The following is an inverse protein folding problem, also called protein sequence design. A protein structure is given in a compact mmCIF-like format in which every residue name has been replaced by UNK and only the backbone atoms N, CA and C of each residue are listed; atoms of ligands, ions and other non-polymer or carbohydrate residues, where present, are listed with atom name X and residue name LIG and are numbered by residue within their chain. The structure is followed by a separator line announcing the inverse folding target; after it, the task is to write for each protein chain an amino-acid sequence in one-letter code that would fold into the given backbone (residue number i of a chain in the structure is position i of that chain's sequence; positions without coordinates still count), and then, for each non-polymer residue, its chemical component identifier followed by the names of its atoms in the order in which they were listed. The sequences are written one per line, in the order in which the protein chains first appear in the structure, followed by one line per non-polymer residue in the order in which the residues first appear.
data_IF_894902526750
#
_entry.id   IF_894902526750
#
_cell.length_a   1.000
_cell.length_b   1.000
_cell.length_c   1.000
_cell.angle_alpha   90.00
_cell.angle_beta   90.00
_cell.angle_gamma   90.00
#
_symmetry.space_group_name_H-M   'P 1'
#
loop_
_entity.id
_entity.type
_entity.pdbx_description
1 polymer ?
#
# COMPACT_ATOMS: atom_id res chain seq x y z
N UNK A 1 28.95 -16.39 16.84
CA UNK A 1 27.33 -16.01 16.87
C UNK A 1 26.79 -15.61 16.11
N UNK A 2 25.70 -15.95 15.09
CA UNK A 2 25.19 -15.03 13.81
C UNK A 2 24.25 -14.43 14.53
N UNK A 3 23.92 -13.04 14.46
CA UNK A 3 22.56 -12.20 15.08
C UNK A 3 21.80 -12.43 14.13
N UNK A 4 20.43 -12.81 14.14
CA UNK A 4 18.73 -12.76 13.60
C UNK A 4 18.86 -11.33 13.21
N UNK A 5 19.35 -10.33 11.90
CA UNK A 5 18.79 -9.74 12.00
C UNK A 5 16.89 -9.17 12.11
N UNK A 6 16.99 -8.04 13.05
CA UNK A 6 15.38 -7.92 13.08
C UNK A 6 14.91 -7.36 12.06
N UNK A 7 13.34 -7.42 11.95
CA UNK A 7 12.65 -7.48 10.71
C UNK A 7 11.35 -6.62 10.94
N UNK A 8 10.56 -5.53 10.27
CA UNK A 8 9.42 -5.40 10.14
C UNK A 8 8.97 -5.80 8.67
N UNK A 9 7.32 -6.34 8.69
CA UNK A 9 7.06 -6.23 7.67
C UNK A 9 5.41 -5.80 7.62
N UNK A 10 4.61 -5.23 6.51
CA UNK A 10 3.33 -5.49 6.62
C UNK A 10 3.11 -5.85 5.72
N UNK A 11 1.48 -6.71 5.43
CA UNK A 11 0.98 -7.71 4.25
C UNK A 11 1.81 -8.50 3.53
N UNK A 12 3.05 -9.06 4.20
CA UNK A 12 3.83 -9.94 3.49
C UNK A 12 4.12 -9.42 2.11
N UNK A 13 4.03 -7.95 2.40
CA UNK A 13 4.72 -7.49 0.97
C UNK A 13 4.30 -5.98 0.78
N UNK A 14 5.29 -5.03 0.15
CA UNK A 14 5.20 -3.59 0.94
C UNK A 14 4.13 -2.44 0.44
N UNK A 15 2.62 -3.00 0.17
CA UNK A 15 1.72 -2.38 -0.65
C UNK A 15 0.31 -2.89 0.20
N UNK A 16 -0.10 -1.53 0.97
CA UNK A 16 -1.42 -1.30 1.66
C UNK A 16 -2.21 -0.59 0.89
N UNK A 17 -3.17 -1.48 0.97
CA UNK A 17 -4.43 -0.73 0.01
C UNK A 17 -6.00 -0.16 1.26
N UNK A 18 -6.28 1.35 0.96
CA UNK A 18 -7.44 1.19 1.83
C UNK A 18 -8.31 1.82 0.80
N UNK A 19 -9.47 1.50 0.71
CA UNK A 19 -10.98 1.99 0.30
C UNK A 19 -11.26 3.31 0.88
N UNK A 20 -11.30 4.39 -0.06
CA UNK A 20 -12.03 6.26 0.23
C UNK A 20 -13.42 5.92 0.70
N UNK A 21 -13.47 6.52 2.22
CA UNK A 21 -15.01 6.08 3.14
C UNK A 21 -15.39 4.82 3.83
N UNK A 22 -14.09 4.17 3.92
CA UNK A 22 -14.30 2.83 4.79
C UNK A 22 -13.25 2.65 5.50
N UNK A 23 -13.26 2.22 7.13
CA UNK A 23 -12.06 1.80 7.69
C UNK A 23 -11.35 0.69 7.30
N UNK A 24 -10.12 1.31 7.66
CA UNK A 24 -9.22 0.36 7.42
C UNK A 24 -7.95 0.32 8.16
N UNK A 25 -7.15 -0.76 8.79
CA UNK A 25 -6.38 -0.99 9.63
C UNK A 25 -5.67 -2.01 9.38
N UNK A 26 -3.66 -2.14 9.53
CA UNK A 26 -3.03 -2.80 9.05
C UNK A 26 -2.12 -2.92 10.21
N UNK A 27 -2.06 -3.90 10.42
CA UNK A 27 -1.14 -4.34 11.83
C UNK A 27 0.11 -4.96 10.90
N UNK A 28 1.80 -4.77 11.94
CA UNK A 28 2.92 -4.64 11.11
C UNK A 28 3.48 -6.73 11.92
N UNK A 29 4.52 -7.17 11.27
CA UNK A 29 4.84 -8.36 11.45
C UNK A 29 6.05 -8.14 12.02
N UNK A 30 6.33 -7.65 13.20
CA UNK A 30 7.76 -8.00 14.13
C UNK A 30 8.32 -9.37 14.26
N UNK A 31 9.64 -9.42 14.02
CA UNK A 31 10.39 -10.91 14.39
C UNK A 31 12.24 -10.51 14.44
N UNK A 32 12.10 -11.57 15.19
CA UNK A 32 13.63 -11.11 15.70
C UNK A 32 14.04 -9.90 16.63
N UNK A 33 12.83 -9.69 16.91
CA UNK A 33 13.25 -8.53 18.26
C UNK A 33 12.37 -8.68 19.50
N UNK A 34 12.77 -8.39 20.83
CA UNK A 34 12.64 -8.97 21.95
C UNK A 34 12.00 -7.50 23.26
N UNK A 35 12.03 -6.05 22.71
CA UNK A 35 12.03 -4.94 23.39
C UNK A 35 10.52 -4.61 22.63
N UNK A 36 9.59 -4.04 23.29
CA UNK A 36 8.54 -3.15 22.47
C UNK A 36 9.48 -1.54 22.50
N UNK A 37 9.40 -1.16 21.07
CA UNK A 37 9.79 -0.59 20.58
C UNK A 37 8.85 0.82 19.95
N UNK A 38 8.88 1.89 19.79
CA UNK A 38 8.10 3.05 19.06
C UNK A 38 8.53 2.64 17.69
N UNK A 39 7.32 2.63 16.95
CA UNK A 39 7.00 3.46 15.50
C UNK A 39 7.45 4.49 14.94
N UNK A 40 7.45 4.79 13.81
CA UNK A 40 7.35 6.03 13.11
C UNK A 40 7.28 5.93 11.89
N UNK A 41 6.98 6.68 11.11
CA UNK A 41 6.52 6.55 9.75
C UNK A 41 6.85 7.54 9.15
N UNK A 42 7.45 7.52 7.76
CA UNK A 42 8.06 8.89 6.95
C UNK A 42 7.46 8.89 5.01
N UNK A 43 7.49 9.41 4.20
CA UNK A 43 6.94 11.00 5.36
C UNK A 43 5.38 10.81 6.04
N UNK A 44 4.99 12.22 6.46
CA UNK A 44 3.86 11.93 7.22
C UNK A 44 2.38 11.53 6.80
N UNK A 45 1.80 11.00 7.15
CA UNK A 45 0.17 10.31 6.62
C UNK A 45 -0.85 11.11 6.34
N UNK A 46 -1.38 11.06 5.30
CA UNK A 46 -2.15 12.12 4.74
C UNK A 46 -3.87 11.10 4.82
N UNK A 47 -4.32 12.05 3.84
CA UNK A 47 -5.99 11.29 4.11
C UNK A 47 -6.40 10.83 5.42
N UNK A 48 -6.59 11.37 6.41
CA UNK A 48 -7.09 10.97 7.70
C UNK A 48 -6.04 9.44 8.33
N UNK A 49 -5.27 9.20 7.95
CA UNK A 49 -4.61 7.54 7.73
C UNK A 49 -3.45 8.47 9.39
N UNK A 50 -3.56 7.16 10.46
CA UNK A 50 -2.75 7.65 11.39
C UNK A 50 -1.75 6.19 11.72
N UNK A 51 -1.13 6.05 12.37
CA UNK A 51 -0.07 5.31 13.27
C UNK A 51 0.05 5.16 14.17
N UNK A 52 -0.52 4.02 15.02
CA UNK A 52 -0.70 3.62 16.54
C UNK A 52 1.63 4.07 16.82
N UNK A 53 2.07 4.43 17.04
CA UNK A 53 2.97 4.58 17.58
C UNK A 53 4.07 3.37 18.46
N UNK A 54 2.85 2.41 19.25
CA UNK A 54 3.11 1.44 20.45
C UNK A 54 3.49 -0.04 19.43
N UNK A 55 1.96 -0.08 18.89
CA UNK A 55 1.84 -1.23 18.16
C UNK A 55 2.10 -1.23 16.79
N UNK A 56 2.52 -0.27 16.04
CA UNK A 56 2.86 0.57 14.63
C UNK A 56 1.32 0.14 13.69
N UNK A 57 0.36 -0.13 14.08
CA UNK A 57 -0.72 -0.18 13.52
C UNK A 57 -1.07 0.85 12.86
N UNK A 58 -1.16 0.93 11.11
CA UNK A 58 -1.69 1.57 10.50
C UNK A 58 -3.08 1.67 10.20
N UNK A 59 -3.92 2.98 10.75
CA UNK A 59 -5.45 2.66 10.42
C UNK A 59 -5.95 4.29 10.26
N UNK A 60 -7.18 4.56 10.24
CA UNK A 60 -8.00 5.80 9.11
C UNK A 60 -9.13 5.20 8.22
N UNK A 61 -10.05 6.01 8.37
CA UNK A 61 -10.68 6.81 7.09
C UNK A 61 -10.63 7.53 6.51
N UNK A 62 -9.91 7.21 4.97
CA UNK A 62 -9.80 7.93 4.12
C UNK A 62 -10.69 8.34 3.14
N UNK A 63 -10.38 10.15 3.30
CA UNK A 63 -11.31 10.48 2.30
C UNK A 63 -11.50 11.09 1.23
N UNK A 64 -10.03 11.07 0.70
CA UNK A 64 -9.66 10.62 -0.74
C UNK A 64 -9.05 10.17 -1.39
N UNK A 65 -9.37 9.45 -2.43
CA UNK A 65 -8.29 8.35 -3.32
C UNK A 65 -6.71 8.97 -3.72
N UNK A 66 -5.67 8.20 -3.59
CA UNK A 66 -4.42 8.41 -3.63
C UNK A 66 -4.23 7.39 -4.49
N UNK A 67 -2.60 7.55 -5.32
CA UNK A 67 -2.14 6.44 -6.38
C UNK A 67 -1.46 5.90 -5.05
N UNK A 68 -0.19 4.98 -5.30
CA UNK A 68 0.74 4.28 -4.24
C UNK A 68 1.98 5.61 -4.30
N UNK A 69 2.34 5.97 -2.28
CA UNK A 69 2.80 6.97 -1.83
C UNK A 69 3.53 5.79 -1.53
N UNK A 70 5.12 6.24 -1.69
CA UNK A 70 6.00 5.18 -0.51
C UNK A 70 6.21 5.90 0.65
N UNK A 71 6.75 5.39 1.50
CA UNK A 71 6.45 5.07 3.10
C UNK A 71 7.61 4.53 3.68
N UNK A 72 8.55 4.75 4.66
CA UNK A 72 9.56 4.37 5.41
C UNK A 72 8.66 4.17 7.06
N UNK A 73 8.76 2.77 7.19
CA UNK A 73 7.97 2.49 8.66
C UNK A 73 9.43 2.09 9.32
N UNK A 74 10.11 2.97 10.30
CA UNK A 74 11.12 2.35 11.54
C UNK A 74 10.31 2.05 12.49
N UNK A 75 11.21 1.17 12.65
CA UNK A 75 10.77 0.37 14.10
C UNK A 75 12.11 0.15 14.83
N UNK A 76 11.96 0.85 16.51
CA UNK A 76 13.23 0.97 17.22
C UNK A 76 14.50 1.63 17.25
N UNK A 77 13.87 3.00 16.70
CA UNK A 77 15.17 3.83 16.05
C UNK A 77 15.96 3.41 15.10
N UNK A 78 15.14 3.03 14.15
CA UNK A 78 15.60 2.33 12.80
C UNK A 78 16.80 1.02 13.26
N UNK A 79 16.54 0.44 14.28
CA UNK A 79 16.82 -1.07 14.12
C UNK A 79 16.30 -1.91 12.63
N UNK A 80 14.82 -1.49 12.81
CA UNK A 80 14.46 -2.39 11.94
C UNK A 80 13.72 -1.32 10.69
N UNK A 81 13.67 -1.19 9.30
CA UNK A 81 12.54 -0.76 8.89
C UNK A 81 11.69 -1.65 7.62
N UNK A 82 10.40 -1.04 7.56
CA UNK A 82 10.11 -1.57 6.39
C UNK A 82 9.51 -0.24 5.21
N UNK A 83 10.02 -0.72 3.79
CA UNK A 83 9.56 -0.38 2.62
C UNK A 83 8.03 -0.21 2.07
N UNK A 84 7.28 0.49 2.30
CA UNK A 84 5.76 -0.03 2.20
C UNK A 84 5.26 1.11 1.09
N UNK A 85 4.00 0.60 0.36
CA UNK A 85 3.49 1.85 -0.67
C UNK A 85 1.91 2.03 0.12
N UNK A 86 1.41 3.04 -0.07
CA UNK A 86 0.11 3.57 0.55
C UNK A 86 -0.59 3.63 -1.07
N UNK A 87 -1.45 2.97 -0.86
CA UNK A 87 -2.55 3.54 -1.88
C UNK A 87 -4.05 3.75 -1.26
N UNK A 88 -5.10 4.69 -1.50
CA UNK A 88 -6.15 4.84 -1.49
C UNK A 88 -7.26 4.64 -2.58
N UNK A 89 -8.16 3.13 -2.78
CA UNK A 89 -8.50 3.59 -4.29
C UNK A 89 -10.14 4.14 -3.88
N UNK A 90 -10.80 4.47 -4.78
CA UNK A 90 -12.01 5.28 -5.24
C UNK A 90 -13.29 4.04 -4.34
N UNK A 91 -13.16 2.81 -4.80
CA UNK A 91 -14.11 1.82 -4.19
C UNK A 91 -13.19 0.57 -4.53
N UNK A 92 -13.85 -0.51 -3.44
CA UNK A 92 -13.22 -1.71 -3.28
C UNK A 92 -12.68 -2.72 -4.27
N UNK A 93 -11.31 -2.61 -4.39
CA UNK A 93 -11.13 -3.17 -5.87
C UNK A 93 -10.76 -2.62 -7.26
N UNK A 94 -11.02 -1.39 -7.46
CA UNK A 94 -10.89 -0.47 -8.15
C UNK A 94 -9.76 0.11 -8.44
N UNK A 95 -8.54 0.15 -7.94
CA UNK A 95 -7.26 0.39 -8.03
C UNK A 95 -6.85 -1.36 -8.58
N UNK A 96 -7.20 -2.81 -8.31
CA UNK A 96 -6.89 -3.63 -9.34
C UNK A 96 -7.00 -3.96 -11.08
N UNK A 97 -6.09 -4.35 -12.07
CA UNK A 97 -5.94 -4.06 -12.89
C UNK A 97 -6.99 -5.11 -13.34
N UNK A 98 -7.82 -4.95 -14.30
CA UNK A 98 -8.62 -5.84 -15.04
C UNK A 98 -7.60 -7.21 -15.96
N UNK A 99 -8.13 -8.08 -15.61
CA UNK A 99 -7.55 -8.90 -16.24
C UNK A 99 -8.73 -10.06 -17.38
N UNK A 100 -9.60 -9.73 -16.91
CA UNK A 100 -10.66 -10.44 -18.28
C UNK A 100 -11.17 -9.27 -19.26
N UNK A 101 -10.22 -8.90 -20.18
CA UNK A 101 -10.75 -8.21 -21.66
C UNK A 101 -10.46 -6.91 -21.45
N UNK A 102 -11.06 -5.96 -22.28
CA UNK A 102 -10.66 -4.62 -22.69
C UNK A 102 -11.81 -3.72 -21.75
N UNK A 103 -11.42 -2.90 -20.74
CA UNK A 103 -12.09 -2.16 -20.08
C UNK A 103 -13.02 -1.00 -21.24
N UNK A 104 -14.29 -0.37 -20.84
CA UNK A 104 -14.85 0.34 -21.54
C UNK A 104 -14.21 1.57 -21.72
N UNK A 105 -13.63 1.80 -23.55
CA UNK A 105 -12.69 3.05 -23.17
C UNK A 105 -11.48 2.68 -24.23
N UNK A 106 -10.72 1.39 -23.91
CA UNK A 106 -9.78 0.68 -24.15
C UNK A 106 -10.15 -0.26 -25.44
N UNK A 107 -8.77 -0.38 -26.34
CA UNK A 107 -8.80 -0.97 -27.59
C UNK A 107 -8.23 -2.83 -27.09
N UNK A 108 -8.29 -3.37 -28.33
CA UNK A 108 -7.77 -5.19 -28.34
C UNK A 108 -6.42 -4.74 -27.72
N UNK A 109 -6.06 -3.69 -28.70
CA UNK A 109 -4.39 -3.26 -28.23
C UNK A 109 -3.63 -2.81 -27.17
N UNK A 110 -4.55 -2.21 -26.24
CA UNK A 110 -4.50 -1.98 -25.10
C UNK A 110 -5.04 -2.37 -24.23
N UNK A 111 -5.77 -3.82 -23.68
CA UNK A 111 -6.91 -4.33 -23.43
C UNK A 111 -7.16 -3.98 -21.94
N UNK A 112 -6.21 -3.38 -20.72
CA UNK A 112 -5.96 -3.83 -19.83
C UNK A 112 -5.73 -2.27 -18.98
N UNK A 113 -6.81 -2.01 -17.64
CA UNK A 113 -7.05 -0.77 -17.14
C UNK A 113 -7.33 -1.09 -15.84
N UNK A 114 -6.94 -0.33 -14.82
CA UNK A 114 -8.05 -0.18 -13.38
C UNK A 114 -9.34 1.32 -13.37
N UNK A 115 -10.31 0.73 -12.52
CA UNK A 115 -11.16 1.42 -12.51
C UNK A 115 -10.84 2.72 -12.26
N UNK A 116 -9.83 3.33 -11.35
CA UNK A 116 -9.75 5.02 -10.40
C UNK A 116 -8.85 5.16 -11.81
N UNK A 117 -9.08 4.71 -13.14
CA UNK A 117 -8.05 5.52 -14.64
C UNK A 117 -8.36 4.89 -15.74
N UNK A 118 -9.79 5.07 -15.96
CA UNK A 118 -11.02 4.47 -17.15
C UNK A 118 -10.11 5.24 -18.01
N UNK A 119 -9.30 5.97 -18.40
CA UNK A 119 -8.86 7.17 -19.09
C UNK A 119 -7.30 6.15 -19.67
N UNK A 120 -6.69 5.36 -18.75
CA UNK A 120 -5.61 5.04 -19.17
C UNK A 120 -5.14 3.16 -19.27
N UNK A 121 -4.86 3.80 -21.03
CA UNK A 121 -5.24 1.80 -21.11
C UNK A 121 -3.78 1.22 -21.40
N UNK A 122 -3.59 -0.12 -20.66
CA UNK A 122 -2.28 -0.56 -20.67
C UNK A 122 -1.93 -2.19 -21.48
N UNK A 123 -1.04 -2.10 -22.33
CA UNK A 123 -0.77 -3.38 -23.75
C UNK A 123 -0.69 -4.36 -22.97
N UNK A 124 0.36 -4.61 -21.75
CA UNK A 124 0.48 -5.89 -20.73
C UNK A 124 0.23 -5.51 -19.46
N UNK A 125 -0.40 -6.49 -18.90
CA UNK A 125 -1.07 -6.59 -17.48
C UNK A 125 -0.07 -6.20 -16.13
N UNK A 126 1.45 -6.11 -16.93
CA UNK A 126 2.64 -6.36 -15.98
C UNK A 126 2.84 -4.49 -16.04
N UNK A 127 2.53 -3.50 -16.97
CA UNK A 127 2.65 -2.59 -17.31
C UNK A 127 0.95 -1.81 -16.17
N UNK A 128 -0.13 -2.19 -16.25
CA UNK A 128 -0.64 -2.07 -15.61
C UNK A 128 -0.48 -2.07 -14.10
N UNK A 129 -0.28 -3.05 -13.32
CA UNK A 129 0.04 -2.96 -11.59
C UNK A 129 1.15 -2.73 -11.18
N UNK A 130 2.26 -1.57 -12.35
CA UNK A 130 3.43 -1.23 -12.58
C UNK A 130 2.86 0.45 -11.87
N UNK A 131 1.59 0.87 -12.64
CA UNK A 131 1.22 2.23 -13.11
C UNK A 131 1.15 2.75 -11.01
N UNK A 132 1.17 3.79 -10.51
CA UNK A 132 0.94 4.52 -9.39
C UNK A 132 -0.31 4.31 -8.87
N UNK A 133 -1.16 4.19 -9.68
CA UNK A 133 -2.67 4.29 -9.25
C UNK A 133 -3.49 2.65 -9.33
N UNK A 134 -2.68 1.61 -10.46
CA UNK A 134 -3.01 0.63 -10.29
C UNK A 134 -2.26 -0.87 -9.66
N UNK A 135 -2.57 -1.78 -9.50
CA UNK A 135 -1.98 -2.68 -8.67
C UNK A 135 -2.51 -4.29 -9.21
#
# INVERSE_FOLDING_TARGET
MIARSAGVTYNNGASLVFTKNAPGSYAPSVFNETVMASFTIQPGLTNSLSMDIHSGIISGTPTQSSGKLPYTVNFNQGRAYARLNIQVEETAGSGACNETGVHIGCTDSQPFSCTDRQTVCFKTLLACRRDTNCY
#
